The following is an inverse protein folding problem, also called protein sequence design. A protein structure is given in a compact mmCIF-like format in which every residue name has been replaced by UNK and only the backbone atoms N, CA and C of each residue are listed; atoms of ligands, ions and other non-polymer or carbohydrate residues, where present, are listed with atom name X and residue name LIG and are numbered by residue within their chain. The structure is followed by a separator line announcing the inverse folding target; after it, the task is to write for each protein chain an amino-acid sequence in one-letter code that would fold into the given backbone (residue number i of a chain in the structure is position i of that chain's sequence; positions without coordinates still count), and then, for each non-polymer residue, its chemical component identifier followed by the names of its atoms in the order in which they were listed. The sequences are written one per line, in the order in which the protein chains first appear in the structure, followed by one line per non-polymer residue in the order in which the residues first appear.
data_IF_352672017490
#
_entry.id   IF_352672017490
#
_cell.length_a   1.000
_cell.length_b   1.000
_cell.length_c   1.000
_cell.angle_alpha   90.00
_cell.angle_beta   90.00
_cell.angle_gamma   90.00
#
_symmetry.space_group_name_H-M   'P 1'
#
loop_
_entity.id
_entity.type
_entity.pdbx_description
1 polymer ?
#
# COMPACT_ATOMS: atom_id res chain seq x y z
N UNK A 1 10.86 -13.39 0.46
CA UNK A 1 9.77 -14.22 -0.43
C UNK A 1 10.39 -15.53 -1.29
N UNK A 2 9.63 -16.44 -1.63
CA UNK A 2 10.20 -17.58 -2.64
C UNK A 2 9.93 -17.25 -3.70
N UNK A 3 10.20 -17.25 -5.44
CA UNK A 3 10.14 -16.80 -6.55
C UNK A 3 8.62 -17.07 -6.43
N UNK A 4 7.85 -17.73 -6.22
CA UNK A 4 6.76 -18.21 -6.77
C UNK A 4 5.41 -17.24 -6.05
N UNK A 5 6.02 -16.82 -4.40
CA UNK A 5 4.82 -15.52 -4.06
C UNK A 5 5.03 -14.20 -4.49
N UNK A 6 6.93 -14.17 -5.26
CA UNK A 6 7.28 -12.71 -5.51
C UNK A 6 6.23 -12.72 -7.32
N UNK A 7 6.02 -14.24 -8.07
CA UNK A 7 5.45 -14.18 -9.05
C UNK A 7 4.02 -13.40 -8.53
N UNK A 8 3.21 -14.33 -7.66
CA UNK A 8 2.19 -14.22 -7.33
C UNK A 8 1.78 -12.37 -7.11
N UNK A 9 2.66 -12.09 -6.10
CA UNK A 9 2.17 -10.22 -5.87
C UNK A 9 2.07 -9.83 -7.24
N UNK A 10 3.16 -9.85 -7.95
CA UNK A 10 3.73 -9.58 -9.32
C UNK A 10 2.64 -9.31 -10.36
N UNK A 11 1.58 -10.44 -10.09
CA UNK A 11 0.04 -9.87 -10.52
C UNK A 11 -1.16 -9.70 -9.96
N UNK A 12 -0.73 -9.78 -9.09
CA UNK A 12 -1.64 -8.74 -7.87
C UNK A 12 -2.36 -7.87 -8.24
N UNK A 13 -3.83 -7.67 -7.85
CA UNK A 13 -4.39 -6.28 -7.62
C UNK A 13 -4.69 -5.97 -6.43
N UNK A 14 -4.15 -4.91 -5.26
CA UNK A 14 -4.19 -4.78 -4.36
C UNK A 14 -4.81 -3.40 -3.97
N UNK A 15 -6.19 -3.54 -2.70
CA UNK A 15 -6.63 -2.31 -2.35
C UNK A 15 -6.13 -2.04 -1.50
N UNK A 16 -5.88 -0.95 -0.92
CA UNK A 16 -5.60 -0.40 0.26
C UNK A 16 -6.70 0.58 1.25
N UNK A 17 -7.29 0.36 1.74
CA UNK A 17 -8.07 1.27 2.27
C UNK A 17 -7.91 1.89 3.77
N UNK A 18 -7.90 3.06 3.65
CA UNK A 18 -7.12 3.98 4.67
C UNK A 18 -5.90 4.55 4.59
N UNK A 19 -5.06 5.66 4.41
CA UNK A 19 -3.83 6.22 4.58
C UNK A 19 -3.30 7.23 5.25
N UNK A 20 -3.41 6.96 6.29
CA UNK A 20 -2.97 7.29 7.89
C UNK A 20 -1.29 6.97 7.63
N UNK A 21 -0.48 7.21 8.67
CA UNK A 21 0.60 6.74 8.92
C UNK A 21 1.27 5.05 8.85
N UNK A 22 0.16 4.05 9.07
CA UNK A 22 0.32 2.97 9.26
C UNK A 22 -0.19 2.05 7.49
N UNK A 23 -1.39 2.89 6.77
CA UNK A 23 -1.46 2.71 5.07
C UNK A 23 -0.95 3.34 4.31
N UNK A 24 -0.07 4.47 4.71
CA UNK A 24 1.08 4.65 4.29
C UNK A 24 2.06 3.62 3.76
N UNK A 25 2.31 3.79 5.16
CA UNK A 25 4.14 2.49 5.21
C UNK A 25 3.51 0.90 4.71
N UNK A 26 2.48 0.33 4.62
CA UNK A 26 1.82 -0.87 3.88
C UNK A 26 1.91 -0.68 2.30
N UNK A 27 1.36 0.62 2.02
CA UNK A 27 1.27 0.98 0.55
C UNK A 27 2.82 1.24 0.21
N UNK A 28 3.55 1.76 0.47
CA UNK A 28 5.46 2.21 0.42
C UNK A 28 6.28 0.24 0.56
N UNK A 29 5.54 -0.21 0.94
CA UNK A 29 5.98 -2.09 0.96
C UNK A 29 5.66 -3.02 -0.07
N UNK A 30 4.39 -2.69 -0.21
CA UNK A 30 3.47 -3.24 -1.33
C UNK A 30 4.11 -2.80 -2.95
N UNK A 31 3.97 -1.10 -3.10
CA UNK A 31 4.74 -0.87 -4.37
C UNK A 31 6.25 -1.46 -4.39
N UNK A 32 7.12 -1.30 -3.90
CA UNK A 32 8.23 -1.39 -3.41
C UNK A 32 8.35 -3.15 -3.66
N UNK A 33 7.28 -3.64 -3.03
CA UNK A 33 7.40 -5.20 -3.39
C UNK A 33 7.11 -5.80 -4.69
N UNK A 34 6.65 -4.66 -5.72
CA UNK A 34 6.34 -4.71 -7.06
C UNK A 34 5.18 -5.41 -7.65
N UNK A 35 3.90 -5.16 -6.48
CA UNK A 35 2.67 -5.27 -6.96
C UNK A 35 1.68 -4.84 -8.24
N UNK A 36 1.70 -5.35 -9.11
CA UNK A 36 0.67 -5.15 -10.25
C UNK A 36 0.05 -3.48 -10.72
N UNK A 37 -1.03 -3.83 -9.80
CA UNK A 37 -1.49 -2.20 -9.34
C UNK A 37 -1.89 -2.04 -7.97
N UNK A 38 -1.69 -1.06 -7.53
CA UNK A 38 -2.11 -0.42 -6.05
C UNK A 38 -3.21 0.26 -5.99
N UNK A 39 -4.12 0.13 -5.61
CA UNK A 39 -5.67 0.53 -5.26
C UNK A 39 -5.96 1.46 -4.08
N UNK A 40 -5.51 2.58 -3.88
CA UNK A 40 -5.94 3.52 -2.47
C UNK A 40 -7.54 3.87 -2.68
N UNK A 41 -7.83 3.82 -1.35
CA UNK A 41 -9.07 4.56 -1.35
C UNK A 41 -8.67 5.09 0.39
N UNK A 42 -8.99 6.97 0.37
CA UNK A 42 -9.38 6.86 1.59
C UNK A 42 -10.16 8.59 1.02
N UNK A 43 -11.23 8.41 2.17
CA UNK A 43 -12.44 9.35 2.52
C UNK A 43 -12.12 10.10 3.25
N UNK A 44 -10.84 9.90 4.36
CA UNK A 44 -10.65 11.38 4.98
C UNK A 44 -10.12 12.37 4.65
N UNK A 45 -10.11 13.69 5.20
CA UNK A 45 -9.53 14.85 5.17
C UNK A 45 -8.36 14.74 5.72
N UNK A 46 -7.25 15.09 4.91
CA UNK A 46 -5.85 15.00 5.71
C UNK A 46 -5.89 16.33 7.22
N UNK A 47 -5.14 15.38 8.18
CA UNK A 47 -5.12 16.57 9.20
C UNK A 47 -3.35 16.78 9.18
N UNK A 48 -3.11 17.87 9.81
CA UNK A 48 -1.45 18.24 10.77
C UNK A 48 -1.25 16.68 11.19
N UNK A 49 -1.84 16.34 12.09
CA UNK A 49 -1.92 14.74 13.02
C UNK A 49 -1.44 13.90 12.11
N UNK A 50 -2.04 14.04 10.61
CA UNK A 50 -0.83 12.63 9.87
C UNK A 50 0.01 13.25 9.07
N UNK A 51 0.71 14.15 9.10
CA UNK A 51 2.26 14.93 8.94
C UNK A 51 3.09 14.28 9.85
N UNK A 52 2.73 14.07 10.69
CA UNK A 52 3.33 13.22 12.45
C UNK A 52 3.86 12.35 11.55
N UNK A 53 5.16 11.44 11.67
CA UNK A 53 5.85 10.44 11.41
C UNK A 53 6.26 9.68 12.61
#
# INVERSE_FOLDING_TARGET
MGKEAMLQLASSHILISGMRGLGVEIAKNIVLGGAKSVIVHDSGNVDYKDLSS
#
